data_IF_749819178745
#
_entry.id   IF_749819178745
#
_cell.length_a   1.000
_cell.length_b   1.000
_cell.length_c   1.000
_cell.angle_alpha   90.00
_cell.angle_beta   90.00
_cell.angle_gamma   90.00
#
_symmetry.space_group_name_H-M   'P 1'
#
loop_
_entity.id
_entity.type
_entity.pdbx_description
1 polymer ?
#
# COMPACT_ATOMS: atom_id res chain seq x y z
N UNK A 1 -22.41 35.05 4.11
CA UNK A 1 -21.61 33.32 4.51
C UNK A 1 -21.61 32.30 3.38
N UNK A 2 -20.14 32.53 2.76
CA UNK A 2 -19.44 31.79 3.69
C UNK A 2 -18.98 30.39 2.70
N UNK A 3 -18.65 30.45 1.62
CA UNK A 3 -18.39 29.36 -0.09
C UNK A 3 -18.01 27.99 1.05
N UNK A 4 -18.66 27.53 0.26
CA UNK A 4 -18.39 25.84 0.45
C UNK A 4 -16.59 25.90 -0.50
N UNK A 5 -15.44 25.70 0.12
CA UNK A 5 -14.05 25.11 -0.44
C UNK A 5 -14.31 23.74 -0.78
N UNK A 6 -14.45 24.45 -2.04
CA UNK A 6 -14.97 23.00 -3.31
C UNK A 6 -12.85 22.06 -2.90
N UNK A 7 -12.63 21.03 -2.09
CA UNK A 7 -11.52 20.54 -2.03
C UNK A 7 -11.41 19.98 -3.53
N UNK A 8 -10.13 20.64 -3.69
CA UNK A 8 -9.61 20.09 -4.98
C UNK A 8 -9.04 18.38 -5.17
N UNK A 9 -10.06 17.80 -5.90
CA UNK A 9 -9.82 16.31 -5.78
C UNK A 9 -8.88 15.78 -7.16
N UNK A 10 -7.58 15.43 -6.55
CA UNK A 10 -6.44 15.06 -7.26
C UNK A 10 -6.90 13.50 -8.35
N UNK A 11 -7.47 14.32 -9.41
CA UNK A 11 -7.65 13.44 -10.35
C UNK A 11 -5.68 12.36 -10.95
N UNK A 12 -6.12 11.33 -9.98
CA UNK A 12 -4.91 10.33 -10.26
C UNK A 12 -5.31 8.98 -11.75
N UNK A 13 -4.64 9.23 -12.60
CA UNK A 13 -4.99 8.42 -13.66
C UNK A 13 -3.73 7.01 -13.89
N UNK A 14 -4.18 5.51 -13.96
CA UNK A 14 -3.19 5.26 -14.37
C UNK A 14 -3.39 4.65 -15.88
N UNK A 15 -2.53 4.64 -16.04
CA UNK A 15 -2.13 4.42 -17.53
C UNK A 15 -1.24 2.93 -17.74
N UNK A 16 -2.08 2.17 -18.46
CA UNK A 16 -1.33 0.88 -19.05
C UNK A 16 -0.70 0.32 -20.08
N UNK A 17 0.18 0.76 -20.41
CA UNK A 17 0.59 0.64 -21.76
C UNK A 17 0.35 -0.71 -23.12
N UNK A 18 -0.24 -0.58 -23.32
CA UNK A 18 -0.41 -1.52 -24.66
C UNK A 18 0.69 -2.44 -24.64
N UNK A 19 0.34 -3.76 -25.19
CA UNK A 19 0.64 -4.99 -25.20
C UNK A 19 0.44 -6.30 -26.06
N UNK A 20 0.84 -5.78 -27.94
CA UNK A 20 0.53 -6.54 -28.70
C UNK A 20 -0.35 -5.83 -29.57
N UNK A 21 -1.52 -6.46 -29.89
CA UNK A 21 -2.75 -6.09 -30.10
C UNK A 21 -3.65 -4.67 -29.18
N UNK A 22 -3.44 -4.98 -27.78
CA UNK A 22 -4.10 -4.60 -26.86
C UNK A 22 -3.57 -2.92 -27.25
N UNK A 23 -4.19 -1.79 -27.20
CA UNK A 23 -3.78 -0.41 -27.09
C UNK A 23 -3.68 0.17 -25.71
N UNK A 24 -2.92 1.18 -25.75
CA UNK A 24 -2.75 1.38 -24.22
C UNK A 24 -3.97 1.68 -23.48
N UNK A 25 -4.56 1.66 -22.48
CA UNK A 25 -5.46 2.15 -21.61
C UNK A 25 -5.36 2.77 -20.84
N UNK A 26 -6.19 3.68 -20.34
CA UNK A 26 -5.83 4.91 -18.95
C UNK A 26 -7.44 4.45 -18.20
N UNK A 27 -6.62 4.16 -16.85
CA UNK A 27 -7.73 3.94 -16.04
C UNK A 27 -7.60 4.97 -14.94
N UNK A 28 -8.38 5.37 -14.74
CA UNK A 28 -9.23 6.20 -12.98
C UNK A 28 -9.23 5.10 -11.45
N UNK A 29 -8.78 5.36 -10.80
CA UNK A 29 -9.26 4.68 -9.61
C UNK A 29 -10.58 4.92 -9.54
N UNK A 30 -11.23 6.79 -9.79
CA UNK A 30 -12.64 7.31 -9.02
C UNK A 30 -13.52 6.22 -10.38
N UNK A 31 -13.56 5.77 -11.30
CA UNK A 31 -14.11 4.67 -12.48
C UNK A 31 -13.91 3.15 -12.18
N UNK A 32 -13.47 2.87 -11.39
CA UNK A 32 -13.07 1.45 -10.89
C UNK A 32 -14.48 1.15 -10.17
N UNK A 33 -14.62 -0.40 -10.10
CA UNK A 33 -15.74 -0.92 -10.02
C UNK A 33 -15.70 -1.24 -8.43
N UNK A 34 -14.75 -0.98 -7.86
CA UNK A 34 -14.16 -1.42 -6.45
C UNK A 34 -15.15 -0.82 -5.50
N UNK A 35 -15.39 -1.13 -4.14
CA UNK A 35 -16.14 -0.38 -2.87
C UNK A 35 -15.05 0.99 -2.83
N UNK A 36 -15.91 1.76 -2.47
CA UNK A 36 -15.53 3.29 -1.84
C UNK A 36 -14.01 2.93 -0.78
N UNK A 37 -13.98 1.81 0.34
CA UNK A 37 -12.98 1.24 1.19
C UNK A 37 -11.90 0.52 0.08
N UNK A 38 -12.25 0.07 -0.40
CA UNK A 38 -11.12 -0.58 -1.19
C UNK A 38 -10.26 0.79 -2.54
N UNK A 39 -11.09 1.51 -2.64
CA UNK A 39 -10.12 3.12 -3.36
C UNK A 39 -9.46 3.33 -2.75
N UNK A 40 -10.03 3.69 -1.28
CA UNK A 40 -9.44 4.28 -0.30
C UNK A 40 -7.92 3.41 0.29
N UNK A 41 -7.88 2.01 0.25
CA UNK A 41 -6.99 1.24 0.44
C UNK A 41 -6.26 0.43 -0.77
N UNK A 42 -6.30 1.10 -1.69
CA UNK A 42 -5.71 0.79 -3.06
C UNK A 42 -4.25 0.47 -3.25
N UNK A 43 -3.13 1.20 -2.73
CA UNK A 43 -2.47 1.20 -2.65
C UNK A 43 -1.35 0.51 -1.75
N UNK A 44 -2.18 0.19 -0.22
CA UNK A 44 -1.93 -1.28 0.50
C UNK A 44 -2.37 -2.36 -0.70
N UNK A 45 -3.62 -2.72 -0.86
CA UNK A 45 -3.96 -3.71 -1.98
C UNK A 45 -2.76 -3.99 -2.58
N UNK A 46 -2.76 -3.05 -3.75
CA UNK A 46 -1.44 -3.31 -4.32
C UNK A 46 0.05 -3.90 -3.98
N UNK A 47 0.22 -3.13 -3.02
CA UNK A 47 1.71 -3.49 -2.32
C UNK A 47 2.15 -4.54 -1.48
N UNK A 48 0.66 -5.04 -0.48
CA UNK A 48 0.62 -5.99 -0.07
C UNK A 48 0.45 -7.33 -0.32
N UNK A 49 -0.27 -6.93 -1.90
CA UNK A 49 -0.37 -8.86 -2.44
C UNK A 49 0.70 -9.08 -3.32
N UNK A 50 1.59 -8.18 -3.17
CA UNK A 50 2.96 -8.38 -4.33
C UNK A 50 3.11 -6.98 -5.33
N UNK A 51 4.06 -6.10 -5.53
CA UNK A 51 4.72 -5.21 -6.59
C UNK A 51 6.08 -5.42 -6.70
N UNK A 52 6.54 -4.63 -7.20
CA UNK A 52 8.31 -4.98 -8.00
C UNK A 52 9.02 -5.08 -7.00
N UNK A 53 8.69 -4.06 -5.29
CA UNK A 53 9.39 -4.27 -4.57
C UNK A 53 9.13 -5.45 -2.79
N UNK A 54 8.07 -5.45 -3.41
CA UNK A 54 7.26 -6.71 -2.16
C UNK A 54 7.13 -8.04 -2.80
N UNK A 55 7.46 -9.09 -1.90
CA UNK A 55 7.46 -10.28 -2.52
C UNK A 55 5.79 -10.82 -2.69
N UNK A 56 5.38 -11.48 -3.42
CA UNK A 56 3.93 -12.24 -4.06
C UNK A 56 3.89 -13.01 -3.38
N UNK A 57 2.81 -13.43 -2.65
CA UNK A 57 2.40 -14.69 -1.93
C UNK A 57 2.18 -15.84 -3.27
N UNK A 58 2.92 -17.15 -2.56
CA UNK A 58 2.34 -18.44 -3.84
C UNK A 58 0.94 -18.79 -3.48
N UNK A 59 0.77 -18.66 -5.28
CA UNK A 59 -0.43 -19.32 -5.59
C UNK A 59 -2.01 -18.29 -5.09
N UNK A 60 -1.64 -17.00 -4.22
CA UNK A 60 -2.37 -16.25 -4.11
C UNK A 60 -3.04 -15.31 -5.02
N UNK A 61 -3.57 -14.64 -5.79
CA UNK A 61 -4.18 -14.19 -6.85
C UNK A 61 -4.30 -12.80 -6.23
N UNK A 62 -4.22 -11.27 -7.08
CA UNK A 62 -4.87 -10.50 -6.73
C UNK A 62 -6.41 -10.21 -5.92
N UNK A 63 -6.62 -10.76 -7.23
CA UNK A 63 -8.53 -10.80 -6.69
C UNK A 63 -8.72 -11.60 -5.40
N UNK A 64 -7.81 -12.23 -4.97
CA UNK A 64 -8.11 -12.71 -3.76
C UNK A 64 -8.01 -11.64 -2.11
N UNK A 65 -6.86 -10.95 -2.50
CA UNK A 65 -6.95 -10.37 -1.39
C UNK A 65 -8.06 -8.78 -1.61
N UNK A 66 -8.60 -8.47 -2.46
CA UNK A 66 -9.44 -7.40 -2.88
C UNK A 66 -10.70 -8.35 -2.38
N UNK A 67 -11.46 -9.36 -2.62
CA UNK A 67 -12.43 -10.06 -2.31
C UNK A 67 -12.54 -10.23 -0.79
N UNK A 68 -11.24 -10.23 -0.24
CA UNK A 68 -10.82 -10.69 1.05
C UNK A 68 -11.54 -9.01 2.09
N UNK A 69 -10.64 -8.16 1.62
CA UNK A 69 -10.89 -7.01 2.27
C UNK A 69 -12.25 -6.27 1.63
N UNK A 70 -13.03 -7.02 0.73
CA UNK A 70 -14.31 -6.14 0.68
C UNK A 70 -15.21 -6.94 1.32
N UNK A 71 -15.55 -8.33 1.32
CA UNK A 71 -16.22 -9.27 2.39
C UNK A 71 -15.94 -8.87 3.85
N UNK A 72 -15.06 -8.47 4.41
CA UNK A 72 -14.59 -8.65 5.21
C UNK A 72 -14.92 -6.87 6.60
N UNK A 73 -15.42 -6.80 6.76
CA UNK A 73 -15.65 -5.17 7.65
C UNK A 73 -14.63 -4.84 8.71
N UNK A 74 -14.12 -6.28 9.42
CA UNK A 74 -13.27 -6.45 10.46
C UNK A 74 -11.69 -6.07 9.93
N UNK A 75 -11.45 -6.74 8.72
CA UNK A 75 -10.44 -6.88 8.38
C UNK A 75 -9.99 -5.33 7.71
N UNK A 76 -11.10 -4.52 6.95
CA UNK A 76 -11.03 -3.29 6.56
C UNK A 76 -10.58 -2.07 7.55
N UNK A 77 -11.16 -2.39 8.94
CA UNK A 77 -10.77 -1.69 9.97
C UNK A 77 -9.16 -1.87 11.13
N UNK A 78 -9.17 -3.57 10.55
CA UNK A 78 -7.14 -3.73 10.40
C UNK A 78 -6.40 -3.37 9.86
N UNK A 79 -6.88 -3.65 8.96
CA UNK A 79 -5.80 -2.84 7.43
C UNK A 79 -5.87 -1.39 7.35
N UNK A 80 -6.39 -0.61 8.31
CA UNK A 80 -6.16 0.80 8.28
C UNK A 80 -5.44 1.29 9.19
N UNK A 81 -4.78 0.66 9.97
CA UNK A 81 -3.11 0.82 10.75
C UNK A 81 -2.62 0.84 9.55
N UNK A 82 -2.28 0.70 8.55
CA UNK A 82 -1.25 0.95 7.58
C UNK A 82 -1.16 2.14 7.35
N UNK A 83 -2.07 3.17 7.33
CA UNK A 83 -2.74 4.38 6.98
C UNK A 83 -2.58 5.31 7.87
N UNK A 84 -2.04 4.57 9.12
CA UNK A 84 -1.62 5.63 10.25
C UNK A 84 -0.17 5.70 10.84
N UNK A 85 0.14 7.09 10.00
CA UNK A 85 1.65 7.36 10.49
C UNK A 85 2.21 7.01 11.74
N UNK A 86 1.61 7.04 12.85
CA UNK A 86 1.93 6.70 14.25
C UNK A 86 2.00 5.34 14.55
N UNK A 87 1.32 4.18 13.65
CA UNK A 87 1.12 3.01 13.74
C UNK A 87 2.66 2.15 14.20
N UNK A 88 2.67 1.85 15.12
CA UNK A 88 3.98 1.30 15.55
C UNK A 88 4.20 -0.11 15.00
N UNK A 89 5.61 -0.76 14.68
CA UNK A 89 5.54 -2.06 14.33
C UNK A 89 4.79 -3.15 14.53
N UNK A 90 4.92 -3.13 16.28
CA UNK A 90 3.98 -4.53 16.18
C UNK A 90 2.40 -4.61 15.63
N UNK A 91 2.12 -3.21 16.03
CA UNK A 91 0.63 -2.78 14.95
C UNK A 91 0.58 -3.47 13.97
N UNK A 92 1.34 -3.05 12.99
CA UNK A 92 1.50 -3.43 11.43
C UNK A 92 1.71 -4.55 11.38
N UNK A 93 2.53 -5.48 12.23
CA UNK A 93 3.03 -6.54 12.02
C UNK A 93 0.96 -7.84 12.20
N UNK A 94 0.70 -7.35 13.33
CA UNK A 94 -0.46 -8.11 13.91
C UNK A 94 -1.23 -7.85 12.43
N UNK A 95 -1.46 -6.62 12.47
CA UNK A 95 -2.81 -6.14 11.71
C UNK A 95 -2.50 -6.95 9.89
N UNK A 96 -1.09 -6.86 9.43
CA UNK A 96 -0.50 -7.92 8.46
C UNK A 96 -0.87 -9.55 8.62
N UNK A 97 -0.39 -9.73 9.95
CA UNK A 97 -0.97 -11.45 10.50
C UNK A 97 -2.27 -11.80 10.03
N UNK A 98 -3.12 -11.09 11.07
CA UNK A 98 -4.61 -10.95 10.72
C UNK A 98 -5.08 -10.70 9.09
N UNK A 99 -4.66 -10.33 8.29
CA UNK A 99 -4.47 -9.95 7.22
C UNK A 99 -4.40 -11.06 6.45
N UNK A 100 -2.98 -11.40 6.54
CA UNK A 100 -2.78 -12.92 5.85
C UNK A 100 -3.33 -13.71 6.25
N UNK A 101 -4.00 -14.29 7.41
CA UNK A 101 -4.55 -15.01 8.21
C UNK A 101 -6.07 -15.63 7.05
N UNK A 102 -7.02 -14.61 6.97
CA UNK A 102 -8.25 -13.96 6.23
C UNK A 102 -8.10 -14.23 4.80
N UNK A 103 -6.80 -14.25 4.38
CA UNK A 103 -6.34 -14.31 2.64
C UNK A 103 -6.23 -15.52 2.84
N UNK A 104 -5.88 -16.61 3.21
CA UNK A 104 -5.65 -18.05 3.36
C UNK A 104 -6.84 -19.22 3.92
N UNK A 105 -7.39 -18.85 5.44
CA UNK A 105 -8.97 -19.35 5.50
C UNK A 105 -10.04 -18.79 5.17
N UNK A 106 -10.19 -17.41 4.90
CA UNK A 106 -10.76 -16.68 5.05
C UNK A 106 -12.16 -15.75 6.09
N UNK A 107 -11.19 -16.56 7.44
CA UNK A 107 -11.56 -16.02 8.69
C UNK A 107 -10.13 -15.22 9.09
N UNK A 108 -10.39 -14.24 9.94
CA UNK A 108 -9.45 -13.38 10.69
C UNK A 108 -8.75 -14.17 12.52
N UNK A 109 -9.33 -15.08 12.59
CA UNK A 109 -9.55 -15.20 14.03
C UNK A 109 -8.33 -16.20 14.59
N UNK A 110 -7.55 -17.03 13.57
CA UNK A 110 -7.09 -18.09 13.48
C UNK A 110 -4.97 -17.53 13.49
N UNK A 111 -4.26 -17.79 14.26
CA UNK A 111 -2.90 -17.59 13.94
C UNK A 111 -2.05 -18.16 12.97
N UNK A 112 -1.13 -16.94 12.40
CA UNK A 112 -0.42 -17.72 11.34
C UNK A 112 0.24 -19.43 11.77
N UNK A 113 0.45 -19.45 12.70
CA UNK A 113 0.85 -20.47 13.22
C UNK A 113 -0.14 -22.09 13.16
N UNK A 114 -1.01 -21.81 14.03
CA UNK A 114 -2.19 -22.87 13.40
C UNK A 114 -2.55 -22.91 11.98
N UNK A 115 -2.82 -21.95 11.48
CA UNK A 115 -3.00 -21.63 9.80
C UNK A 115 -2.24 -22.97 9.20
N UNK A 116 -0.49 -22.48 9.75
CA UNK A 116 0.37 -22.99 8.45
C UNK A 116 0.16 -24.85 9.21
N UNK A 117 0.15 -25.01 10.10
CA UNK A 117 -0.13 -26.61 11.31
C UNK A 117 -1.69 -26.96 10.02
N UNK A 118 -1.95 -26.55 10.09
CA UNK A 118 -3.60 -27.17 9.71
C UNK A 118 -3.71 -27.35 8.28
N UNK A 119 -2.54 -26.10 7.53
CA UNK A 119 -2.15 -26.15 6.01
C UNK A 119 -1.46 -27.61 5.66
N UNK A 120 -0.92 -27.46 6.57
CA UNK A 120 0.58 -28.81 6.70
C UNK A 120 -0.23 -30.31 6.90
N UNK A 121 -1.19 -30.21 7.72
CA UNK A 121 -1.51 -31.39 7.71
C UNK A 121 -2.51 -31.89 6.58
N UNK A 122 -2.88 -30.58 5.98
CA UNK A 122 -4.19 -30.82 4.77
C UNK A 122 -3.22 -31.19 3.81
N UNK A 123 -1.83 -31.10 3.88
CA UNK A 123 -1.17 -31.39 2.80
C UNK A 123 -0.80 -32.52 2.59
N UNK A 124 -0.41 -33.43 3.72
CA UNK A 124 -0.04 -35.12 3.83
C UNK A 124 -0.96 -35.80 3.37
N UNK A 125 -2.30 -35.51 3.11
CA UNK A 125 -2.96 -36.87 2.37
C UNK A 125 -2.95 -36.36 1.05
N UNK A 126 -2.27 -35.22 0.00
CA UNK A 126 -1.89 -35.02 -1.11
C UNK A 126 -0.76 -35.36 -1.41
N UNK A 127 -1.12 -36.31 -2.75
CA UNK A 127 0.14 -36.84 -3.62
C UNK A 127 0.77 -35.86 -4.17
N UNK A 128 0.59 -34.65 -4.87
CA UNK A 128 1.78 -33.25 -5.44
C UNK A 128 0.99 -31.87 -4.58
N UNK A 129 1.75 -32.29 -3.24
CA UNK A 129 1.84 -30.83 -2.49
C UNK A 129 3.28 -30.00 -2.61
N UNK A 130 2.66 -28.59 -2.79
CA UNK A 130 4.25 -27.70 -3.03
C UNK A 130 4.06 -26.91 -1.38
N UNK A 131 5.29 -27.13 -0.57
CA UNK A 131 5.34 -26.34 0.70
C UNK A 131 5.38 -24.61 0.50
N UNK A 132 5.64 -24.20 -0.56
CA UNK A 132 5.52 -23.16 -0.90
C UNK A 132 4.18 -22.24 -0.52
N UNK A 133 2.97 -23.29 -0.96
CA UNK A 133 1.47 -22.90 -1.07
C UNK A 133 1.37 -22.88 0.81
N UNK A 134 1.97 -23.23 1.57
CA UNK A 134 1.72 -23.16 2.90
C UNK A 134 1.54 -21.33 2.85
N UNK A 135 1.13 -21.39 4.36
CA UNK A 135 0.98 -19.57 4.69
C UNK A 135 2.05 -19.14 5.35
N UNK A 136 2.51 -18.04 5.04
CA UNK A 136 4.22 -17.40 5.47
C UNK A 136 3.82 -18.02 6.87
N UNK A 137 5.28 -18.00 7.57
CA UNK A 137 5.82 -17.78 9.00
C UNK A 137 5.29 -16.82 9.74
N UNK A 138 5.06 -16.32 10.87
CA UNK A 138 4.83 -15.35 11.66
C UNK A 138 6.37 -14.83 11.60
N UNK A 139 7.26 -14.38 11.50
CA UNK A 139 8.52 -13.66 11.32
C UNK A 139 8.70 -12.95 9.30
N UNK A 140 8.08 -13.84 8.54
CA UNK A 140 8.02 -13.39 7.22
C UNK A 140 7.01 -12.60 7.09
N UNK A 141 5.66 -13.15 7.41
CA UNK A 141 4.68 -12.22 7.38
C UNK A 141 5.04 -10.81 8.19
N UNK A 142 5.62 -11.00 9.10
CA UNK A 142 5.76 -9.89 9.98
C UNK A 142 6.43 -8.91 9.56
N UNK A 143 7.68 -9.24 8.40
CA UNK A 143 8.84 -8.58 7.67
C UNK A 143 7.67 -7.92 6.42
N UNK A 144 7.31 -8.87 5.76
CA UNK A 144 6.34 -8.42 4.59
C UNK A 144 5.35 -7.47 5.13
N UNK A 145 4.61 -7.21 6.01
CA UNK A 145 3.84 -6.30 6.39
C UNK A 145 4.43 -4.84 6.83
N UNK A 146 6.19 -4.93 7.53
CA UNK A 146 6.60 -3.64 7.78
C UNK A 146 7.20 -2.86 6.38
N UNK A 147 7.72 -4.01 5.81
CA UNK A 147 8.47 -3.70 3.89
C UNK A 147 6.92 -2.85 3.41
N UNK A 148 5.77 -3.31 3.34
CA UNK A 148 4.58 -2.81 3.27
C UNK A 148 4.12 -1.55 3.81
N UNK A 149 4.34 -1.41 4.59
CA UNK A 149 3.96 -0.49 5.22
C UNK A 149 5.17 1.09 5.06
N UNK A 150 6.28 0.96 5.27
CA UNK A 150 7.16 1.59 4.61
C UNK A 150 7.14 2.41 3.30
N UNK A 151 6.66 1.15 2.40
CA UNK A 151 6.45 1.31 0.81
C UNK A 151 5.13 2.46 0.35
N UNK A 152 4.22 2.09 1.35
CA UNK A 152 2.64 2.72 1.87
C UNK A 152 3.54 4.18 2.18
N UNK A 153 3.93 4.12 3.17
CA UNK A 153 4.53 5.83 4.11
C UNK A 153 5.67 6.74 2.87
N UNK A 154 6.68 5.51 2.44
CA UNK A 154 7.31 6.30 1.99
C UNK A 154 7.36 6.88 0.13
N UNK A 155 6.28 6.49 -0.43
CA UNK A 155 5.87 6.90 -1.41
C UNK A 155 4.86 8.08 -1.50
N UNK A 156 4.70 8.26 -0.01
CA UNK A 156 4.19 9.58 0.37
C UNK A 156 4.66 10.81 0.38
N UNK A 157 6.04 10.40 0.43
CA UNK A 157 7.23 11.37 1.04
C UNK A 157 7.84 12.24 0.09
N UNK A 158 7.81 11.61 -1.26
CA UNK A 158 8.40 12.17 -2.26
C UNK A 158 7.63 12.81 -2.95
N UNK A 159 6.29 13.04 -2.85
CA UNK A 159 5.48 14.49 -2.94
C UNK A 159 5.71 15.77 -2.68
N UNK A 160 6.17 15.63 -0.81
CA UNK A 160 6.34 16.66 0.02
C UNK A 160 8.21 16.94 -0.25
N UNK A 161 8.98 16.25 -0.35
CA UNK A 161 10.24 16.46 -0.56
C UNK A 161 10.67 17.71 -1.90
N UNK A 162 9.57 16.47 -2.76
CA UNK A 162 10.23 17.69 -4.28
C UNK A 162 9.68 19.17 -4.41
N UNK A 163 8.67 19.31 -3.86
CA UNK A 163 8.69 20.55 -2.94
C UNK A 163 8.73 21.39 -2.21
N UNK A 164 9.71 21.03 -0.97
CA UNK A 164 10.55 21.59 -0.52
C UNK A 164 11.96 21.95 -1.05
N UNK A 165 12.24 20.99 -1.94
CA UNK A 165 13.40 21.48 -2.46
C UNK A 165 13.33 22.46 -3.85
N UNK A 166 12.06 22.42 -4.26
CA UNK A 166 12.11 23.46 -5.67
C UNK A 166 11.58 24.76 -4.61
N UNK A 167 11.37 25.07 -2.98
CA UNK A 167 10.82 26.30 -2.95
C UNK A 167 12.19 26.99 -2.06
N UNK A 168 13.43 25.83 -2.08
CA UNK A 168 15.02 25.94 -1.58
C UNK A 168 15.63 26.54 -2.42
N UNK A 169 15.79 26.34 -3.70
CA UNK A 169 15.97 26.54 -4.98
C UNK A 169 15.42 28.34 -5.27
N UNK A 170 14.31 28.46 -5.00
CA UNK A 170 14.19 29.72 -5.16
C UNK A 170 14.02 30.69 -4.42
N UNK A 171 14.49 30.19 -3.14
CA UNK A 171 14.78 31.30 -1.97
C UNK A 171 15.85 31.57 -2.29
N UNK A 172 17.20 30.68 -2.90
CA UNK A 172 18.52 31.11 -2.99
C UNK A 172 18.42 32.24 -4.27
N UNK A 173 17.56 32.39 -5.31
CA UNK A 173 18.07 33.32 -6.02
C UNK A 173 17.79 35.04 -5.64
N UNK A 174 17.17 35.28 -4.53
CA UNK A 174 17.21 36.25 -3.78
C UNK A 174 18.01 36.83 -3.00
N UNK A 175 19.29 37.47 -3.40
CA UNK A 175 20.26 38.19 -2.66
C UNK A 175 19.45 39.71 -3.03
N UNK A 176 19.58 40.16 -1.97
CA UNK A 176 19.33 41.87 -2.71
C UNK A 176 20.84 42.11 -2.70
N UNK A 177 21.38 42.54 -4.20
CA UNK A 177 22.04 42.63 -4.84
C UNK A 177 22.71 44.33 -4.57
N UNK A 178 23.35 44.87 -3.92
CA UNK A 178 24.07 45.64 -3.54
C UNK A 178 23.34 47.05 -2.74
N UNK A 179 24.03 47.58 -1.67
CA UNK A 179 23.68 48.65 -1.36
C UNK A 179 24.89 49.64 -1.64
N UNK A 180 24.59 50.07 -3.35
CA UNK A 180 25.55 51.58 -3.61
C UNK A 180 25.91 52.52 -1.96
N UNK A 181 27.07 52.02 -1.94
CA UNK A 181 27.85 53.21 -0.79
C UNK A 181 28.45 54.54 -1.89
N UNK A 182 27.88 55.14 -1.98
CA UNK A 182 28.02 56.67 -2.21
C UNK A 182 28.93 57.24 -1.34
N UNK A 183 30.23 56.83 -1.45
CA UNK A 183 30.97 58.28 -0.69
C UNK A 183 31.13 59.25 -1.30
N UNK A 184 30.56 60.17 -1.11
CA UNK A 184 31.23 61.34 -1.61
C UNK A 184 31.04 62.59 -0.57
N UNK A 185 32.29 63.61 -0.07
CA UNK A 185 32.47 64.45 0.46
C UNK A 185 31.77 65.37 1.66
#
# INVERSE_FOLDING_TARGET
>A
MGSASDSQVTNVYLMKPGRGKIGTAIYSPNESNLSEPSKKQLLFLYAFSGCDSTSAFFRQGKTKFVNTFEKNPGIQRTVSIFMDQNATPDQVADAGARFIAAVYSGASNTTLNDLRLHHFEKALSKVNFSLASLPPTAAAARQHSLRVFLQDHYTSFDEEVDILNEQADMASDITPDDTDDDEEA
#
